data_IF_964612729398
#
_entry.id   IF_964612729398
#
_cell.length_a   1.000
_cell.length_b   1.000
_cell.length_c   1.000
_cell.angle_alpha   90.00
_cell.angle_beta   90.00
_cell.angle_gamma   90.00
#
_symmetry.space_group_name_H-M   'P 1'
#
loop_
_entity.id
_entity.type
_entity.pdbx_description
1 polymer ?
#
# COMPACT_ATOMS: atom_id res chain seq x y z
N UNK A 1 21.33 44.38 -51.97
CA UNK A 1 22.07 43.25 -52.72
C UNK A 1 21.18 42.07 -51.75
N UNK A 2 20.28 41.43 -52.81
CA UNK A 2 19.47 40.48 -51.80
C UNK A 2 19.49 39.09 -51.61
N UNK A 3 19.85 38.76 -50.76
CA UNK A 3 20.53 37.39 -50.60
C UNK A 3 19.07 36.33 -50.79
N UNK A 4 18.97 35.54 -51.77
CA UNK A 4 18.21 34.58 -51.66
C UNK A 4 18.39 33.06 -50.93
N UNK A 5 17.79 33.26 -49.90
CA UNK A 5 18.37 31.98 -48.57
C UNK A 5 17.51 30.76 -49.49
N UNK A 6 17.90 29.67 -49.42
CA UNK A 6 17.29 28.44 -50.37
C UNK A 6 16.54 27.90 -48.96
N UNK A 7 15.38 27.64 -48.88
CA UNK A 7 14.65 27.40 -48.15
C UNK A 7 14.39 25.71 -47.74
N UNK A 8 15.08 24.82 -48.37
CA UNK A 8 15.43 23.39 -48.20
C UNK A 8 16.80 23.13 -47.01
N UNK A 9 17.33 23.93 -46.80
CA UNK A 9 18.44 23.90 -45.79
C UNK A 9 17.96 24.70 -44.88
N UNK A 10 16.98 25.32 -44.52
CA UNK A 10 16.06 25.66 -43.21
C UNK A 10 15.36 24.54 -42.65
N UNK A 11 14.25 23.84 -43.62
CA UNK A 11 13.27 22.80 -43.12
C UNK A 11 14.52 21.53 -42.97
N UNK A 12 15.77 20.98 -43.23
CA UNK A 12 16.32 20.17 -42.92
C UNK A 12 16.95 20.47 -41.46
N UNK A 13 17.50 22.14 -41.00
CA UNK A 13 17.69 22.42 -40.05
C UNK A 13 16.60 22.08 -38.96
N UNK A 14 15.30 22.02 -39.17
CA UNK A 14 14.25 22.40 -38.31
C UNK A 14 13.90 20.76 -37.60
N UNK A 15 13.99 20.24 -39.02
CA UNK A 15 14.06 18.69 -38.42
C UNK A 15 14.46 18.24 -37.35
N UNK A 16 16.20 18.65 -37.32
CA UNK A 16 17.38 18.29 -36.64
C UNK A 16 16.96 18.83 -35.15
N UNK A 17 16.21 20.21 -35.27
CA UNK A 17 16.03 20.97 -33.91
C UNK A 17 14.65 20.20 -33.28
N UNK A 18 13.90 19.55 -34.17
CA UNK A 18 12.77 18.78 -33.55
C UNK A 18 13.21 17.68 -32.61
N UNK A 19 14.12 16.63 -33.97
CA UNK A 19 14.91 15.71 -33.16
C UNK A 19 15.41 16.29 -31.77
N UNK A 20 16.40 17.02 -31.45
CA UNK A 20 16.84 17.71 -30.81
C UNK A 20 16.06 17.73 -29.25
N UNK A 21 15.22 18.39 -29.72
CA UNK A 21 14.07 18.46 -28.87
C UNK A 21 13.81 17.47 -28.13
N UNK A 22 13.00 16.58 -28.68
CA UNK A 22 12.33 15.25 -28.32
C UNK A 22 13.59 14.24 -27.78
N UNK A 23 14.86 14.30 -28.21
CA UNK A 23 16.32 13.90 -27.36
C UNK A 23 15.92 13.80 -25.77
N UNK A 24 16.04 15.38 -25.96
CA UNK A 24 16.82 16.40 -24.72
C UNK A 24 15.22 16.68 -23.77
N UNK A 25 13.95 16.68 -24.20
CA UNK A 25 12.78 16.26 -23.15
C UNK A 25 12.76 14.63 -22.45
N UNK A 26 12.87 13.66 -23.35
CA UNK A 26 13.29 12.33 -22.98
C UNK A 26 14.59 11.85 -21.86
N UNK A 27 15.69 12.94 -21.99
CA UNK A 27 16.29 12.51 -21.23
C UNK A 27 16.32 13.67 -20.12
N UNK A 28 15.53 14.73 -20.36
CA UNK A 28 14.80 15.77 -19.10
C UNK A 28 14.05 14.43 -17.83
N UNK A 29 13.28 14.29 -18.52
CA UNK A 29 12.18 13.11 -18.32
C UNK A 29 12.79 11.93 -17.61
N UNK A 30 13.77 11.23 -17.93
CA UNK A 30 14.22 10.34 -17.21
C UNK A 30 15.35 10.80 -16.01
N UNK A 31 15.72 11.85 -15.60
CA UNK A 31 16.48 12.27 -15.05
C UNK A 31 14.95 12.62 -13.31
N UNK A 32 14.24 13.46 -14.32
CA UNK A 32 13.32 13.90 -13.14
C UNK A 32 12.31 12.32 -12.46
N UNK A 33 12.15 11.68 -13.47
CA UNK A 33 11.85 10.00 -12.91
C UNK A 33 13.15 9.17 -12.56
N UNK A 34 13.70 9.67 -12.56
CA UNK A 34 15.14 8.76 -11.64
C UNK A 34 15.20 9.38 -10.22
N UNK A 35 14.82 10.51 -10.15
CA UNK A 35 15.02 11.55 -8.72
C UNK A 35 13.62 11.15 -8.35
N UNK A 36 12.52 10.83 -8.52
CA UNK A 36 12.04 10.19 -8.26
C UNK A 36 11.74 8.53 -7.43
N UNK A 37 12.69 8.14 -8.11
CA UNK A 37 12.79 6.71 -7.50
C UNK A 37 13.41 6.19 -6.26
N UNK A 38 14.08 7.09 -5.59
CA UNK A 38 14.19 6.77 -3.31
C UNK A 38 12.71 7.14 -3.29
N UNK A 39 11.94 7.95 -3.32
CA UNK A 39 10.34 8.86 -2.96
C UNK A 39 9.75 7.62 -2.80
N UNK A 40 9.79 7.17 -4.24
CA UNK A 40 8.41 6.30 -4.63
C UNK A 40 8.86 4.40 -3.86
N UNK A 41 10.10 4.21 -3.87
CA UNK A 41 10.98 3.10 -3.44
C UNK A 41 9.94 2.86 -1.87
N UNK A 42 10.64 4.21 -1.10
CA UNK A 42 10.12 4.21 0.29
C UNK A 42 8.58 4.10 0.87
N UNK A 43 8.47 4.83 -0.05
CA UNK A 43 6.34 4.95 -0.35
C UNK A 43 5.93 3.70 -0.27
N UNK A 44 6.98 2.96 -1.13
CA UNK A 44 5.90 1.35 -1.85
C UNK A 44 6.31 0.38 -0.39
N UNK A 45 7.38 0.57 0.44
CA UNK A 45 7.94 -0.04 1.46
C UNK A 45 6.51 -0.07 2.38
N UNK A 46 6.45 1.02 2.62
CA UNK A 46 5.44 1.74 3.58
C UNK A 46 3.75 1.11 3.99
N UNK A 47 3.35 1.02 2.05
CA UNK A 47 2.56 0.86 1.37
C UNK A 47 2.08 -1.29 1.93
N UNK A 48 3.11 -1.77 1.40
CA UNK A 48 3.37 -2.68 1.37
C UNK A 48 3.49 -3.67 3.42
N UNK A 49 4.14 -3.07 4.24
CA UNK A 49 3.96 -3.19 5.39
C UNK A 49 2.71 -3.17 5.90
N UNK A 50 1.85 -2.52 5.57
CA UNK A 50 -0.39 -1.76 5.86
C UNK A 50 -0.50 -3.12 5.14
N UNK A 51 -0.32 -3.43 3.99
CA UNK A 51 -1.22 -4.86 3.93
C UNK A 51 -0.50 -6.12 4.77
N UNK A 52 0.71 -6.26 4.19
CA UNK A 52 1.19 -7.51 5.54
C UNK A 52 0.63 -7.11 6.65
N UNK A 53 0.20 -6.21 7.28
CA UNK A 53 -0.19 -6.09 8.80
C UNK A 53 -1.65 -6.95 8.65
N UNK A 54 -2.97 -6.67 7.96
CA UNK A 54 -3.90 -6.64 7.40
C UNK A 54 -4.06 -8.01 7.41
N UNK A 55 -2.59 -9.21 6.43
CA UNK A 55 -2.51 -10.04 6.05
C UNK A 55 -2.83 -10.65 7.36
N UNK A 56 -1.58 -11.32 7.86
CA UNK A 56 -1.18 -11.55 9.02
C UNK A 56 -2.32 -11.15 10.29
N UNK A 57 -3.12 -10.38 10.09
CA UNK A 57 -4.72 -10.82 10.77
C UNK A 57 -5.08 -12.19 10.89
N UNK A 58 -5.05 -12.94 11.83
CA UNK A 58 -5.51 -14.38 11.71
C UNK A 58 -7.30 -13.81 11.40
N UNK A 59 -7.75 -14.85 10.50
CA UNK A 59 -8.80 -14.88 9.51
C UNK A 59 -10.41 -14.95 10.54
N UNK A 60 -10.11 -15.60 11.88
CA UNK A 60 -10.95 -15.94 12.81
C UNK A 60 -10.39 -14.80 14.27
N UNK A 61 -10.76 -13.64 14.36
CA UNK A 61 -10.48 -13.28 15.96
C UNK A 61 -10.45 -14.73 16.56
N UNK A 62 -9.05 -14.67 17.13
CA UNK A 62 -8.97 -15.83 18.83
C UNK A 62 -10.05 -15.29 19.71
N UNK A 63 -11.28 -15.89 19.55
CA UNK A 63 -12.40 -15.70 20.54
C UNK A 63 -12.29 -16.68 21.40
N UNK A 64 -11.18 -16.85 22.08
CA UNK A 64 -10.89 -17.97 23.38
C UNK A 64 -12.37 -18.03 24.26
N UNK A 65 -13.58 -19.20 24.12
CA UNK A 65 -14.39 -18.99 24.36
C UNK A 65 -14.52 -18.52 25.58
N UNK A 66 -15.89 -18.08 25.95
CA UNK A 66 -15.80 -17.28 27.63
C UNK A 66 -15.73 -18.14 28.87
N UNK A 67 -14.98 -18.11 29.24
CA UNK A 67 -14.55 -18.68 31.22
C UNK A 67 -16.72 -19.01 31.44
N UNK A 68 -16.21 -20.70 31.21
CA UNK A 68 -17.59 -21.20 31.66
C UNK A 68 -17.96 -21.14 33.02
N UNK A 69 -18.79 -21.02 33.61
CA UNK A 69 -19.00 -21.12 35.07
C UNK A 69 -18.88 -22.46 35.28
N UNK A 70 -17.84 -22.52 36.81
CA UNK A 70 -17.73 -23.83 37.45
C UNK A 70 -19.03 -24.12 38.32
N UNK A 71 -19.47 -25.64 37.67
CA UNK A 71 -20.84 -25.82 39.19
C UNK A 71 -20.37 -26.31 39.57
N UNK A 72 -20.68 -26.59 40.99
CA UNK A 72 -20.71 -27.54 42.20
C UNK A 72 -21.75 -28.10 42.43
N UNK A 73 -22.08 -29.56 42.39
CA UNK A 73 -23.09 -30.06 42.55
C UNK A 73 -22.71 -31.21 43.77
N UNK A 74 -23.80 -31.30 44.38
CA UNK A 74 -24.49 -32.66 45.50
C UNK A 74 -23.67 -33.46 44.94
N UNK A 75 -23.62 -35.05 45.73
CA UNK A 75 -24.07 -36.26 45.39
C UNK A 75 -25.13 -36.75 44.82
N UNK A 76 -25.94 -36.07 44.95
CA UNK A 76 -28.06 -36.28 44.32
C UNK A 76 -28.34 -35.52 43.30
N UNK A 77 -27.35 -35.01 43.16
CA UNK A 77 -27.16 -33.64 41.47
C UNK A 77 -27.62 -32.81 41.90
N UNK A 78 -28.17 -31.95 42.81
CA UNK A 78 -28.52 -31.00 43.20
C UNK A 78 -27.23 -29.67 43.47
N UNK A 79 -27.75 -28.27 42.72
CA UNK A 79 -26.63 -27.75 42.57
C UNK A 79 -26.55 -27.00 44.13
N UNK A 80 -25.09 -26.74 44.62
CA UNK A 80 -24.72 -26.21 45.26
C UNK A 80 -24.21 -24.64 45.54
N UNK A 81 -23.53 -24.63 44.41
CA UNK A 81 -22.81 -23.44 43.92
C UNK A 81 -22.67 -23.15 42.50
N UNK A 82 -22.37 -21.51 41.87
CA UNK A 82 -21.92 -21.06 40.84
C UNK A 82 -20.96 -20.69 40.96
N UNK A 83 -19.45 -20.50 40.18
CA UNK A 83 -18.45 -19.61 40.09
C UNK A 83 -18.22 -19.14 38.81
N UNK A 84 -18.02 -17.94 38.59
CA UNK A 84 -17.46 -17.11 37.91
C UNK A 84 -16.14 -15.99 37.71
N UNK A 85 -15.79 -16.11 36.81
CA UNK A 85 -14.46 -15.14 36.68
C UNK A 85 -14.78 -13.89 36.08
N UNK A 86 -16.19 -13.71 35.70
CA UNK A 86 -17.03 -12.84 35.05
C UNK A 86 -18.39 -13.00 34.77
N UNK A 87 -18.85 -12.22 35.15
CA UNK A 87 -20.39 -12.41 34.96
C UNK A 87 -20.71 -11.64 33.31
N UNK A 88 -21.05 -12.21 32.71
CA UNK A 88 -21.07 -11.59 31.38
C UNK A 88 -22.73 -12.40 30.71
N UNK A 89 -23.92 -11.35 31.06
CA UNK A 89 -24.61 -11.79 30.76
C UNK A 89 -25.19 -11.65 29.19
N UNK A 90 -25.65 -12.60 28.25
CA UNK A 90 -25.71 -12.72 26.86
C UNK A 90 -27.42 -11.96 26.34
N UNK A 91 -27.23 -10.53 26.02
CA UNK A 91 -28.76 -9.84 25.79
C UNK A 91 -28.90 -10.36 24.43
#
# INVERSE_FOLDING_TARGET
MKTTKNPVLTTASTLGRLLLLVVTSIACGALVAGLFVPATALAATVANDSINMFNNLPASLDVNPPAQATTVLASDGSTIARFYEQDRQAV
#
